data_IF_398502308603
#
_entry.id   IF_398502308603
#
_cell.length_a   1.000
_cell.length_b   1.000
_cell.length_c   1.000
_cell.angle_alpha   90.00
_cell.angle_beta   90.00
_cell.angle_gamma   90.00
#
_symmetry.space_group_name_H-M   'P 1'
#
loop_
_entity.id
_entity.type
_entity.pdbx_description
1 polymer ?
#
# COMPACT_ATOMS: atom_id res chain seq x y z
N UNK A 1 -1.95 17.32 8.33
CA UNK A 1 -0.68 16.41 8.19
C UNK A 1 0.11 16.37 6.94
N UNK A 2 -0.69 16.25 5.71
CA UNK A 2 0.04 16.51 4.38
C UNK A 2 1.02 17.97 4.19
N UNK A 3 0.35 18.83 4.85
CA UNK A 3 1.66 20.39 4.91
C UNK A 3 2.62 20.35 5.69
N UNK A 4 2.28 19.38 6.65
CA UNK A 4 3.58 19.07 7.79
C UNK A 4 4.89 18.36 6.99
N UNK A 5 4.47 17.62 6.85
CA UNK A 5 5.66 16.41 5.97
C UNK A 5 6.39 17.14 4.84
N UNK A 6 5.51 18.67 4.30
CA UNK A 6 6.59 18.86 3.52
C UNK A 6 7.94 20.00 3.80
N UNK A 7 7.76 20.06 5.43
CA UNK A 7 8.96 21.02 5.91
C UNK A 7 10.05 20.81 6.52
N UNK A 8 11.25 21.09 6.22
CA UNK A 8 12.24 21.06 6.45
C UNK A 8 12.36 20.38 7.79
N UNK A 9 11.74 20.63 8.82
CA UNK A 9 11.64 20.44 10.31
C UNK A 9 11.32 18.81 9.91
N UNK A 10 10.30 18.71 9.46
CA UNK A 10 9.42 17.57 9.79
C UNK A 10 10.74 16.31 8.75
N UNK A 11 11.19 16.61 7.68
CA UNK A 11 12.14 16.14 6.95
C UNK A 11 13.43 16.05 7.72
N UNK A 12 13.58 16.57 8.41
CA UNK A 12 14.99 16.04 8.99
C UNK A 12 14.46 15.25 10.19
N UNK A 13 13.50 15.14 10.91
CA UNK A 13 13.21 14.22 11.90
C UNK A 13 12.55 13.02 11.20
N UNK A 14 12.01 13.14 9.96
CA UNK A 14 12.05 11.80 9.19
C UNK A 14 13.30 10.92 9.21
N UNK A 15 14.79 11.72 8.61
CA UNK A 15 16.07 11.03 8.01
C UNK A 15 16.66 11.10 9.15
N UNK A 16 16.55 11.60 10.57
CA UNK A 16 16.98 11.10 12.31
C UNK A 16 16.03 9.49 12.68
N UNK A 17 14.77 9.39 11.94
CA UNK A 17 14.29 8.23 12.64
C UNK A 17 14.92 7.17 11.24
N UNK A 18 15.06 7.37 10.22
CA UNK A 18 16.12 6.48 9.62
C UNK A 18 17.01 5.92 9.77
N UNK A 19 17.81 7.45 10.26
CA UNK A 19 19.54 7.06 11.24
C UNK A 19 19.38 6.10 12.11
N UNK A 20 18.45 6.13 12.78
CA UNK A 20 18.22 5.42 13.97
C UNK A 20 18.12 4.06 13.87
N UNK A 21 16.90 3.84 12.92
CA UNK A 21 16.92 2.34 12.63
C UNK A 21 17.83 1.74 12.29
N UNK A 22 18.88 2.23 11.37
CA UNK A 22 19.92 1.83 10.74
C UNK A 22 21.36 1.58 11.49
N UNK A 23 21.68 1.95 12.63
CA UNK A 23 22.48 2.69 13.86
C UNK A 23 22.82 1.53 14.12
N UNK A 24 21.80 0.50 14.18
CA UNK A 24 22.37 -0.52 14.82
C UNK A 24 23.67 -1.42 14.70
N UNK A 25 24.03 -2.67 15.58
CA UNK A 25 25.22 -3.43 15.49
C UNK A 25 24.75 -5.15 14.77
N UNK A 26 25.47 -5.02 13.97
CA UNK A 26 24.82 -6.11 13.06
C UNK A 26 23.46 -6.55 11.98
N UNK A 27 23.60 -7.01 11.18
CA UNK A 27 22.13 -7.48 10.03
C UNK A 27 20.98 -6.63 10.18
N UNK A 28 20.28 -5.85 9.60
CA UNK A 28 19.00 -5.01 9.63
C UNK A 28 17.90 -6.49 10.09
N UNK A 29 17.00 -6.41 11.02
CA UNK A 29 15.90 -7.03 11.12
C UNK A 29 14.88 -6.87 10.08
N UNK A 30 13.87 -7.71 10.38
CA UNK A 30 12.59 -7.23 9.04
C UNK A 30 11.71 -6.04 9.33
N UNK A 31 12.00 -5.86 10.80
CA UNK A 31 11.06 -4.56 11.27
C UNK A 31 11.79 -3.27 11.02
N UNK A 32 13.44 -3.41 11.54
CA UNK A 32 14.18 -2.19 10.67
C UNK A 32 13.64 -1.91 9.46
N UNK A 33 13.93 -2.84 9.14
CA UNK A 33 13.67 -2.27 7.20
C UNK A 33 12.61 -2.06 6.81
N UNK A 34 11.48 -2.65 7.54
CA UNK A 34 10.06 -1.83 7.15
C UNK A 34 9.98 -0.68 7.90
N UNK A 35 10.06 0.03 8.84
CA UNK A 35 10.06 0.94 9.44
C UNK A 35 11.77 2.12 8.20
N UNK A 36 12.66 1.60 8.49
CA UNK A 36 13.60 2.19 7.10
C UNK A 36 12.77 2.85 5.67
N UNK A 37 12.12 1.71 4.81
CA UNK A 37 11.25 1.74 3.62
C UNK A 37 10.23 2.68 3.93
N UNK A 38 9.04 2.64 4.76
CA UNK A 38 7.95 3.37 4.80
C UNK A 38 8.07 4.77 5.25
N UNK A 39 9.63 5.39 6.35
CA UNK A 39 10.18 6.48 6.57
C UNK A 39 10.41 7.37 5.06
N UNK A 40 11.36 6.64 4.28
CA UNK A 40 11.84 6.82 2.90
C UNK A 40 10.71 6.90 2.03
N UNK A 41 9.98 6.27 2.05
CA UNK A 41 8.50 6.38 0.70
C UNK A 41 7.40 7.26 1.25
N UNK A 42 7.76 8.02 2.91
CA UNK A 42 7.01 9.09 3.18
C UNK A 42 7.57 10.18 2.90
N UNK A 43 9.14 9.81 3.42
CA UNK A 43 9.86 11.24 3.14
C UNK A 43 9.79 12.09 1.95
N UNK A 44 9.58 11.35 0.75
CA UNK A 44 9.34 11.96 -0.44
C UNK A 44 11.18 11.28 -1.13
N UNK A 45 11.78 11.84 -2.12
CA UNK A 45 13.30 11.38 -2.75
C UNK A 45 13.86 11.77 -1.95
N UNK A 46 14.34 10.57 -1.40
CA UNK A 46 15.82 10.76 -0.02
C UNK A 46 16.93 11.84 -1.52
N UNK A 47 17.95 12.30 -0.34
CA UNK A 47 19.11 12.63 -0.85
C UNK A 47 20.50 11.45 -1.00
N UNK A 48 21.22 12.07 -1.96
CA UNK A 48 22.56 10.82 -2.25
C UNK A 48 22.97 10.42 -1.19
N UNK A 49 23.18 11.49 -0.22
CA UNK A 49 23.98 11.34 0.91
C UNK A 49 23.50 9.73 1.75
N UNK A 50 22.02 10.06 2.12
CA UNK A 50 21.27 9.34 2.74
C UNK A 50 20.81 8.22 2.35
N UNK A 51 20.67 8.11 1.02
CA UNK A 51 20.73 6.98 -0.07
C UNK A 51 22.17 6.28 0.18
N UNK A 52 23.38 6.89 0.34
CA UNK A 52 24.48 5.91 0.28
C UNK A 52 24.61 5.37 2.18
N UNK A 53 24.17 5.96 2.67
CA UNK A 53 24.13 5.59 4.53
C UNK A 53 23.09 4.22 4.30
N UNK A 54 22.60 4.47 4.05
CA UNK A 54 21.20 3.64 3.86
C UNK A 54 21.78 1.81 2.95
N UNK A 55 21.98 2.11 2.11
CA UNK A 55 22.75 1.21 0.93
C UNK A 55 23.81 0.69 1.70
N UNK A 56 24.84 0.98 2.65
CA UNK A 56 26.06 0.39 3.06
C UNK A 56 25.44 -0.53 4.15
N UNK A 57 24.30 0.40 4.72
CA UNK A 57 24.04 -0.64 5.90
C UNK A 57 23.18 -2.10 5.31
N UNK A 58 22.67 -2.25 4.03
CA UNK A 58 22.48 -3.36 3.67
C UNK A 58 22.99 -4.34 2.79
N UNK A 59 24.97 -3.64 2.67
CA UNK A 59 25.26 -4.47 2.26
C UNK A 59 26.01 -5.36 3.41
N UNK A 60 25.86 -5.51 4.58
CA UNK A 60 26.38 -6.29 5.66
C UNK A 60 25.17 -7.28 5.95
N UNK A 61 24.11 -7.63 5.06
CA UNK A 61 23.23 -8.49 5.34
C UNK A 61 23.33 -9.66 4.69
N UNK A 62 23.39 -9.72 3.01
CA UNK A 62 24.05 -10.60 1.98
C UNK A 62 23.61 -10.08 1.11
N UNK A 63 24.53 -10.13 -0.08
CA UNK A 63 24.94 -9.89 -1.17
C UNK A 63 23.91 -9.03 -2.55
N UNK A 64 23.01 -9.93 -2.36
CA UNK A 64 21.52 -9.99 -2.83
C UNK A 64 20.46 -9.47 -2.16
N UNK A 65 20.98 -9.32 -0.65
CA UNK A 65 18.99 -8.93 -0.24
C UNK A 65 18.04 -8.47 -1.39
N UNK A 66 16.84 -8.71 -1.46
CA UNK A 66 16.13 -8.13 -1.98
C UNK A 66 15.47 -6.58 -1.90
N UNK A 67 15.63 -6.28 -0.43
CA UNK A 67 15.39 -4.84 0.06
C UNK A 67 16.55 -4.12 -0.41
N UNK A 68 17.60 -4.73 -0.55
CA UNK A 68 19.16 -3.83 -1.19
C UNK A 68 18.81 -3.05 -2.62
N UNK A 69 18.31 -4.17 -3.25
CA UNK A 69 18.53 -4.05 -4.52
C UNK A 69 16.91 -3.04 -5.18
N UNK A 70 16.24 -3.27 -4.73
CA UNK A 70 14.72 -1.85 -4.04
C UNK A 70 15.13 -1.16 -3.98
N UNK A 71 16.35 -0.99 -2.80
CA UNK A 71 16.90 0.50 -2.39
C UNK A 71 17.56 1.37 -3.76
N UNK A 72 18.27 0.30 -4.16
CA UNK A 72 19.36 0.61 -5.16
C UNK A 72 18.54 1.05 -6.36
N UNK A 73 17.40 0.69 -6.81
CA UNK A 73 16.38 1.44 -7.31
C UNK A 73 16.05 2.43 -6.88
N UNK A 74 15.65 2.15 -5.84
CA UNK A 74 15.13 3.74 -5.41
C UNK A 74 15.92 4.94 -5.51
N UNK A 75 17.06 4.56 -5.21
CA UNK A 75 17.76 5.80 -4.93
C UNK A 75 19.19 6.26 -6.21
N UNK A 76 19.58 5.22 -7.40
CA UNK A 76 19.85 5.79 -8.50
C UNK A 76 18.68 6.22 -9.53
N UNK A 77 17.78 6.20 -9.06
CA UNK A 77 16.75 7.13 -9.68
C UNK A 77 17.09 8.65 -9.05
N UNK A 78 17.35 8.85 -8.58
CA UNK A 78 17.72 10.16 -8.58
C UNK A 78 18.23 11.29 -9.67
N UNK A 79 19.06 10.58 -10.58
CA UNK A 79 18.92 11.32 -11.92
C UNK A 79 18.40 10.95 -13.04
N UNK A 80 18.35 9.57 -13.08
CA UNK A 80 17.90 9.23 -15.00
C UNK A 80 16.75 8.22 -14.57
N UNK A 81 15.58 8.00 -15.62
CA UNK A 81 13.61 7.59 -14.92
C UNK A 81 14.58 6.14 -14.88
N UNK A 82 13.92 5.51 -13.59
CA UNK A 82 13.84 3.97 -13.78
C UNK A 82 11.96 4.18 -14.46
N UNK A 83 11.94 3.02 -15.44
CA UNK A 83 10.39 2.66 -15.89
C UNK A 83 9.85 2.05 -14.23
N UNK A 84 8.74 2.33 -13.85
CA UNK A 84 8.04 2.25 -13.08
C UNK A 84 7.61 0.78 -12.61
N UNK A 85 8.38 0.05 -13.86
CA UNK A 85 7.73 -1.65 -13.81
C UNK A 85 9.05 -2.02 -12.79
N UNK A 86 10.44 -1.27 -12.77
CA UNK A 86 11.33 -2.11 -12.04
C UNK A 86 11.02 -1.70 -10.56
N UNK A 87 10.60 -0.77 -9.66
CA UNK A 87 10.41 -0.26 -8.73
C UNK A 87 9.31 -1.52 -8.37
N UNK A 88 8.75 -1.39 -9.55
CA UNK A 88 7.07 -2.41 -8.95
C UNK A 88 7.71 -3.80 -8.88
N UNK A 89 8.76 -4.44 -9.73
CA UNK A 89 9.05 -5.39 -9.60
C UNK A 89 9.74 -5.83 -8.12
N UNK A 90 10.86 -4.77 -8.12
CA UNK A 90 11.80 -4.92 -6.75
C UNK A 90 11.10 -4.95 -5.58
N UNK A 91 9.78 -4.31 -5.45
CA UNK A 91 8.65 -3.96 -4.32
C UNK A 91 8.67 -5.12 -4.43
N UNK A 92 7.95 -5.80 -5.03
CA UNK A 92 7.18 -7.30 -4.89
C UNK A 92 7.95 -8.32 -4.87
N UNK A 93 9.17 -8.66 -5.00
CA UNK A 93 10.19 -9.39 -4.75
C UNK A 93 10.44 -9.65 -2.90
N UNK A 94 11.14 -7.77 -2.66
CA UNK A 94 11.24 -7.81 -1.31
C UNK A 94 9.76 -8.06 -0.40
N UNK A 95 8.56 -7.84 -0.58
CA UNK A 95 7.65 -8.17 0.11
C UNK A 95 7.49 -9.59 0.25
N UNK A 96 7.11 -10.60 -0.94
CA UNK A 96 7.88 -11.74 -1.20
C UNK A 96 8.23 -12.37 -0.14
N UNK A 97 9.94 -11.91 -0.13
CA UNK A 97 11.16 -12.61 0.49
C UNK A 97 10.44 -12.14 2.20
N UNK A 98 10.21 -10.98 2.63
CA UNK A 98 9.68 -11.05 3.80
C UNK A 98 8.60 -11.98 4.21
N UNK A 99 7.34 -12.07 3.51
CA UNK A 99 6.00 -13.16 3.73
C UNK A 99 6.33 -14.07 4.09
N UNK A 100 7.83 -14.57 3.34
CA UNK A 100 8.10 -15.90 3.32
C UNK A 100 8.73 -16.13 4.30
N UNK A 101 9.40 -15.26 5.29
CA UNK A 101 10.12 -15.44 5.87
C UNK A 101 9.90 -16.30 7.30
N UNK A 102 10.51 -16.86 7.94
CA UNK A 102 10.38 -17.71 9.38
C UNK A 102 10.14 -16.45 10.57
N UNK A 103 8.89 -16.02 10.27
CA UNK A 103 8.46 -14.62 11.31
C UNK A 103 8.90 -15.12 12.83
N UNK A 104 8.63 -16.55 13.50
CA UNK A 104 8.18 -17.06 14.28
C UNK A 104 10.04 -17.22 15.22
N UNK A 105 10.95 -17.24 13.80
CA UNK A 105 12.35 -17.01 14.64
C UNK A 105 13.37 -15.87 14.65
N UNK A 106 12.36 -14.94 14.11
CA UNK A 106 12.62 -13.28 13.82
C UNK A 106 12.59 -12.19 15.24
N UNK A 107 13.69 -12.18 16.29
CA UNK A 107 13.32 -11.08 17.26
C UNK A 107 12.40 -9.86 16.98
N UNK A 108 12.61 -8.87 15.96
CA UNK A 108 11.98 -7.75 15.35
C UNK A 108 11.72 -7.96 13.48
N UNK A 109 10.34 -8.76 13.73
CA UNK A 109 9.68 -9.00 12.80
C UNK A 109 8.89 -7.63 12.11
N UNK A 110 8.60 -7.31 10.76
CA UNK A 110 8.05 -6.38 10.35
C UNK A 110 6.58 -6.45 10.58
N UNK A 111 5.88 -5.58 11.32
CA UNK A 111 4.65 -5.40 11.78
C UNK A 111 3.49 -5.48 10.72
N UNK A 112 2.43 -6.30 10.83
CA UNK A 112 1.24 -6.49 10.38
C UNK A 112 0.56 -5.17 9.89
N UNK A 113 1.17 -4.18 10.33
CA UNK A 113 0.43 -2.60 9.87
C UNK A 113 1.65 -1.85 8.80
N UNK A 114 2.81 -2.23 8.99
CA UNK A 114 3.85 -1.79 8.78
C UNK A 114 3.74 -2.75 6.91
N UNK A 115 4.21 -3.71 7.10
CA UNK A 115 3.52 -4.86 5.76
C UNK A 115 2.53 -4.55 5.33
N UNK A 116 1.25 -3.93 5.59
CA UNK A 116 0.15 -3.92 4.79
C UNK A 116 0.40 -2.22 4.44
N UNK A 117 1.01 -1.60 4.62
CA UNK A 117 1.20 -0.33 4.07
C UNK A 117 1.87 -0.21 2.88
N UNK A 118 3.16 -1.29 2.59
CA UNK A 118 4.10 -1.34 1.78
C UNK A 118 2.65 -1.99 0.83
N UNK A 119 2.42 -2.93 1.17
CA UNK A 119 1.57 -4.12 0.07
C UNK A 119 0.50 -2.81 -0.94
N UNK A 120 -0.09 -1.86 0.09
CA UNK A 120 -0.78 -0.92 -0.65
C UNK A 120 0.21 -0.04 -1.70
N UNK A 121 1.27 0.13 -0.95
CA UNK A 121 1.91 1.01 -1.92
C UNK A 121 1.64 0.26 -3.48
N UNK A 122 2.65 -0.70 -3.15
CA UNK A 122 2.43 -1.89 -4.39
C UNK A 122 1.63 -2.06 -5.19
N UNK A 123 0.13 -2.41 -4.93
CA UNK A 123 -1.12 -1.55 -5.47
C UNK A 123 -1.30 -0.75 -6.45
N UNK A 124 -0.68 0.59 -5.67
CA UNK A 124 -0.67 1.57 -6.09
C UNK A 124 0.32 1.55 -7.65
N UNK A 125 1.46 1.26 -7.23
CA UNK A 125 2.42 1.24 -8.95
C UNK A 125 1.50 0.07 -9.38
N UNK A 126 1.17 -1.12 -9.26
CA UNK A 126 0.70 -1.91 -9.95
C UNK A 126 -0.58 -1.80 -10.73
N UNK A 127 -1.42 -0.61 -10.36
CA UNK A 127 -2.48 -0.38 -11.14
C UNK A 127 -2.42 0.64 -11.70
N UNK A 128 -1.43 1.65 -11.41
CA UNK A 128 -1.03 2.96 -11.93
C UNK A 128 -0.83 2.66 -13.53
N UNK A 129 -0.03 1.16 -13.56
CA UNK A 129 0.19 1.07 -14.98
C UNK A 129 -0.83 0.86 -16.62
N UNK A 130 -2.08 0.96 -15.43
CA UNK A 130 -3.24 1.01 -16.24
C UNK A 130 -3.98 2.24 -16.83
N UNK A 131 -3.14 3.31 -16.49
CA UNK A 131 -3.42 4.90 -16.36
C UNK A 131 -4.34 5.45 -16.07
N UNK A 132 -5.43 5.03 -15.44
CA UNK A 132 -6.19 5.09 -14.01
C UNK A 132 -6.17 3.93 -13.00
N UNK A 133 -6.46 4.26 -12.18
CA UNK A 133 -6.54 3.56 -10.70
C UNK A 133 -7.58 4.04 -9.78
N UNK A 134 -8.26 3.13 -9.18
CA UNK A 134 -8.56 3.13 -7.45
C UNK A 134 -8.11 3.23 -6.60
N UNK A 135 -8.23 3.71 -5.38
CA UNK A 135 -7.38 3.74 -4.24
C UNK A 135 -8.25 4.62 -3.44
N UNK A 136 -7.81 4.43 -1.80
CA UNK A 136 -8.45 5.06 -1.41
C UNK A 136 -7.89 6.70 -0.98
N UNK A 137 -8.23 7.15 -0.26
CA UNK A 137 -7.99 8.67 0.02
C UNK A 137 -6.69 9.23 0.36
N UNK A 138 -6.49 8.26 1.90
CA UNK A 138 -5.41 8.10 2.75
C UNK A 138 -4.37 7.48 2.18
N UNK A 139 -4.36 6.35 1.22
CA UNK A 139 -2.93 5.96 0.72
C UNK A 139 -2.79 6.90 -0.81
N UNK A 140 -3.85 7.36 -1.48
CA UNK A 140 -3.19 8.46 -2.46
C UNK A 140 -2.54 9.76 -2.58
N UNK A 141 -2.70 10.14 -1.26
CA UNK A 141 -2.19 11.08 -0.34
C UNK A 141 -0.90 10.86 0.08
N UNK A 142 -0.79 9.86 0.78
CA UNK A 142 0.60 9.38 0.96
C UNK A 142 1.15 8.96 -0.23
N UNK A 143 0.73 8.68 -1.60
CA UNK A 143 1.44 8.36 -2.51
C UNK A 143 1.82 9.48 -3.41
N UNK A 144 0.90 10.57 -3.23
CA UNK A 144 1.25 11.75 -3.70
C UNK A 144 2.44 12.46 -3.49
N UNK A 145 2.84 12.25 -2.23
CA UNK A 145 4.61 12.86 -1.42
C UNK A 145 5.88 12.54 -2.16
N UNK A 146 5.07 10.98 -2.62
CA UNK A 146 6.49 10.26 -3.39
C UNK A 146 7.07 10.92 -4.89
N UNK A 147 5.96 11.39 -5.40
CA UNK A 147 5.67 12.11 -6.62
C UNK A 147 6.02 13.18 -6.82
N UNK A 148 6.30 14.19 -6.05
CA UNK A 148 6.46 15.82 -6.02
C UNK A 148 8.06 15.85 -6.82
N UNK A 149 8.60 14.91 -7.01
CA UNK A 149 10.14 15.06 -7.73
C UNK A 149 9.92 14.17 -9.40
N UNK A 150 9.65 15.36 -10.50
CA UNK A 150 9.58 15.57 -11.73
C UNK A 150 9.49 13.71 -12.35
N UNK A 151 8.84 13.30 -13.12
CA UNK A 151 8.82 11.68 -13.65
C UNK A 151 7.88 12.35 -14.87
N UNK A 152 8.33 11.90 -16.11
CA UNK A 152 7.43 12.01 -17.23
C UNK A 152 7.10 10.51 -17.35
N UNK A 153 6.29 9.69 -17.64
CA UNK A 153 5.91 8.42 -17.60
C UNK A 153 6.44 7.73 -18.86
N UNK A 154 7.49 6.76 -18.47
CA UNK A 154 7.93 6.15 -19.26
C UNK A 154 7.04 4.80 -20.09
N UNK A 155 7.82 5.00 -21.77
CA UNK A 155 7.23 3.85 -22.59
C UNK A 155 7.69 2.63 -22.45
N UNK A 156 7.27 2.35 -21.15
CA UNK A 156 7.53 1.10 -20.90
C UNK A 156 6.41 -0.16 -22.11
N UNK A 157 6.54 -1.04 -21.82
CA UNK A 157 6.77 -2.25 -23.39
C UNK A 157 5.44 -2.97 -22.20
N UNK A 158 4.41 -2.88 -22.78
CA UNK A 158 2.58 -3.38 -22.34
C UNK A 158 3.10 -4.70 -21.77
N UNK A 159 3.83 -5.77 -22.31
CA UNK A 159 4.36 -6.98 -22.82
C UNK A 159 4.21 -7.56 -21.28
N UNK A 160 5.49 -7.24 -20.47
CA UNK A 160 5.93 -7.54 -19.13
C UNK A 160 5.28 -6.98 -18.15
N UNK A 161 5.04 -5.57 -17.75
CA UNK A 161 3.71 -5.01 -17.22
C UNK A 161 2.28 -5.52 -16.50
N UNK A 162 1.79 -6.83 -17.76
CA UNK A 162 0.42 -7.02 -17.74
C UNK A 162 1.09 -8.54 -16.85
N UNK A 163 1.85 -9.64 -17.03
CA UNK A 163 1.96 -10.42 -16.26
C UNK A 163 2.42 -10.55 -14.85
N UNK A 164 3.23 -9.37 -14.46
CA UNK A 164 3.41 -8.93 -13.11
C UNK A 164 2.90 -8.42 -12.44
N UNK A 165 1.85 -7.05 -12.90
CA UNK A 165 0.49 -6.72 -12.24
C UNK A 165 -0.61 -7.98 -11.70
N UNK A 166 -0.71 -9.26 -12.72
CA UNK A 166 -1.37 -10.53 -12.35
C UNK A 166 -1.13 -11.06 -10.88
N UNK A 167 0.73 -11.50 -10.96
CA UNK A 167 1.05 -11.87 -10.19
C UNK A 167 1.10 -10.96 -8.81
N UNK A 168 1.11 -10.01 -9.07
CA UNK A 168 0.89 -8.93 -7.71
C UNK A 168 -0.66 -8.91 -6.85
N UNK A 169 -1.66 -9.00 -7.89
CA UNK A 169 -2.76 -9.09 -7.23
C UNK A 169 -3.27 -10.72 -6.64
N UNK A 170 -2.45 -11.84 -7.52
CA UNK A 170 -2.87 -13.06 -7.11
C UNK A 170 -1.78 -12.92 -5.64
N UNK A 171 -0.64 -12.67 -5.51
CA UNK A 171 0.15 -12.72 -4.53
C UNK A 171 -0.37 -11.77 -3.13
N UNK A 172 -0.75 -10.79 -3.34
CA UNK A 172 -1.38 -10.34 -2.32
C UNK A 172 -2.97 -10.81 -1.56
N UNK A 173 -3.89 -11.03 -2.40
CA UNK A 173 -4.94 -11.29 -2.65
C UNK A 173 -4.84 -12.70 -1.63
N UNK A 174 -4.21 -14.18 -2.46
CA UNK A 174 -4.40 -15.29 -2.29
C UNK A 174 -3.40 -15.59 -1.16
N UNK A 175 -2.05 -15.38 -1.56
CA UNK A 175 -0.93 -15.23 -0.08
C UNK A 175 -0.79 -14.42 0.99
N UNK A 176 -1.41 -13.25 0.97
CA UNK A 176 -1.44 -12.04 2.07
C UNK A 176 -2.94 -12.35 2.49
N UNK A 177 -3.62 -11.81 1.91
CA UNK A 177 -4.90 -11.08 2.43
C UNK A 177 -5.89 -12.70 3.16
N UNK A 178 -6.23 -13.55 2.02
CA UNK A 178 -6.60 -14.48 2.66
C UNK A 178 -6.24 -15.38 3.71
N UNK A 179 -5.10 -15.79 3.91
CA UNK A 179 -4.49 -16.27 4.96
C UNK A 179 -4.81 -15.38 6.40
N UNK A 180 -4.45 -13.96 5.89
CA UNK A 180 -4.16 -13.19 7.33
C UNK A 180 -6.09 -13.12 7.69
N UNK A 181 -6.75 -13.18 7.09
CA UNK A 181 -8.30 -13.18 7.14
C UNK A 181 -8.93 -14.58 7.81
N UNK A 182 -8.21 -15.81 7.19
CA UNK A 182 -8.86 -17.06 7.94
C UNK A 182 -8.25 -17.56 8.78
N UNK A 183 -6.89 -17.45 9.25
CA UNK A 183 -6.08 -17.68 10.32
C UNK A 183 -6.07 -16.71 11.33
N UNK A 184 -7.10 -16.76 12.00
CA UNK A 184 -7.15 -15.77 12.80
C UNK A 184 -6.12 -15.73 14.49
N UNK A 185 -5.82 -17.09 14.55
CA UNK A 185 -4.74 -17.34 15.42
C UNK A 185 -3.56 -16.66 15.05
N UNK A 186 -3.01 -17.06 14.22
CA UNK A 186 -1.62 -16.82 13.52
C UNK A 186 -1.36 -15.31 13.32
N UNK A 187 -2.52 -14.83 13.27
CA UNK A 187 -3.08 -13.41 12.87
C UNK A 187 -2.37 -12.61 13.98
N UNK A 188 -2.98 -13.13 15.29
CA UNK A 188 -3.09 -12.59 16.31
C UNK A 188 -1.99 -12.65 16.78
N UNK A 189 -1.04 -13.68 17.24
CA UNK A 189 0.35 -14.48 17.10
C UNK A 189 1.00 -12.59 16.73
N UNK A 190 1.39 -13.20 15.28
CA UNK A 190 1.97 -11.91 14.49
C UNK A 190 1.96 -10.33 14.81
N UNK A 191 0.62 -10.06 15.72
CA UNK A 191 -0.13 -8.93 16.23
C UNK A 191 0.78 -8.74 17.55
N UNK A 192 0.75 -9.75 18.43
CA UNK A 192 1.18 -9.79 19.65
C UNK A 192 2.71 -9.58 19.38
N UNK A 193 3.30 -10.38 18.45
CA UNK A 193 5.08 -10.15 18.47
C UNK A 193 5.23 -9.03 18.49
N UNK A 194 4.46 -8.13 17.17
CA UNK A 194 4.80 -6.81 16.99
C UNK A 194 4.64 -5.53 17.70
N UNK A 195 4.53 -5.92 19.17
CA UNK A 195 4.83 -5.16 20.34
C UNK A 195 3.19 -4.18 20.02
N UNK A 196 1.97 -4.50 19.25
CA UNK A 196 1.21 -3.22 18.61
C UNK A 196 -0.23 -3.96 19.60
N UNK A 197 -0.10 -4.24 20.85
CA UNK A 197 -1.26 -5.02 21.87
C UNK A 197 -2.19 -4.03 21.76
N UNK A 198 -3.18 -3.53 20.97
CA UNK A 198 -3.86 -2.19 20.82
C UNK A 198 -5.33 -3.50 20.73
N UNK A 199 -6.22 -3.79 21.98
CA UNK A 199 -7.54 -4.74 21.83
C UNK A 199 -8.51 -4.03 20.51
N UNK A 200 -8.01 -2.76 19.92
CA UNK A 200 -8.53 -2.59 18.66
C UNK A 200 -8.08 -2.93 17.51
N UNK A 201 -6.66 -3.03 17.79
CA UNK A 201 -5.73 -3.37 16.01
C UNK A 201 -6.25 -4.52 15.12
N UNK A 202 -6.60 -6.00 16.01
CA UNK A 202 -7.38 -6.68 15.48
C UNK A 202 -8.64 -6.54 14.40
N UNK A 203 -9.40 -5.57 14.68
CA UNK A 203 -10.69 -5.53 13.67
C UNK A 203 -10.08 -4.04 12.87
N UNK A 204 -9.29 -3.45 13.08
CA UNK A 204 -8.45 -2.34 12.05
C UNK A 204 -7.72 -2.95 11.02
N UNK A 205 -7.43 -4.32 11.21
CA UNK A 205 -6.67 -5.30 10.04
C UNK A 205 -7.23 -5.40 9.31
N UNK A 206 -8.38 -6.08 10.31
CA UNK A 206 -9.32 -6.85 8.99
C UNK A 206 -10.04 -5.98 8.56
N UNK A 207 -10.40 -4.68 8.73
CA UNK A 207 -10.88 -4.05 7.92
C UNK A 207 -9.82 -3.39 6.70
N UNK A 208 -8.77 -2.96 6.65
CA UNK A 208 -7.63 -2.97 5.88
C UNK A 208 -7.41 -4.30 4.79
N UNK A 209 -7.68 -5.14 5.70
CA UNK A 209 -7.66 -6.65 4.30
C UNK A 209 -8.73 -6.52 3.83
N UNK A 210 -9.96 -6.23 4.19
CA UNK A 210 -11.13 -6.03 3.02
C UNK A 210 -11.44 -5.03 1.91
N UNK A 211 -10.77 -3.73 2.67
CA UNK A 211 -10.38 -2.76 1.66
C UNK A 211 -9.42 -2.75 0.71
N UNK A 212 -8.53 -3.53 1.01
CA UNK A 212 -7.53 -3.86 0.09
C UNK A 212 -8.05 -4.58 -0.63
N UNK A 213 -9.03 -5.84 -0.55
CA UNK A 213 -9.50 -7.08 -1.77
C UNK A 213 -10.47 -6.26 -2.60
N UNK A 214 -11.37 -5.05 -1.50
CA UNK A 214 -12.25 -4.23 -2.33
C UNK A 214 -11.77 -3.48 -3.94
N UNK A 215 -9.98 -2.72 -3.65
CA UNK A 215 -9.22 -2.32 -4.21
C UNK A 215 -8.87 -2.70 -5.39
N UNK A 216 -8.32 -3.99 -4.68
CA UNK A 216 -7.98 -5.16 -5.89
C UNK A 216 -9.11 -5.53 -6.94
N UNK A 217 -10.23 -5.44 -6.47
CA UNK A 217 -11.62 -6.17 -7.27
C UNK A 217 -11.46 -4.72 -8.22
N UNK A 218 -11.89 -3.50 -7.81
CA UNK A 218 -12.16 -2.36 -8.92
C UNK A 218 -11.13 -2.07 -9.85
N UNK A 219 -9.83 -2.73 -9.51
CA UNK A 219 -8.53 -2.51 -10.45
C UNK A 219 -8.27 -3.59 -11.63
N UNK A 220 -8.84 -4.43 -11.03
CA UNK A 220 -8.20 -5.74 -11.86
C UNK A 220 -9.64 -6.92 -12.46
N UNK A 221 -10.96 -6.51 -11.86
CA UNK A 221 -12.29 -6.83 -12.21
C UNK A 221 -12.48 -8.62 -12.04
N UNK A 222 -11.53 -8.99 -10.89
CA UNK A 222 -11.57 -10.16 -10.39
C UNK A 222 -11.86 -10.39 -9.09
N UNK A 223 -11.99 -11.33 -8.49
CA UNK A 223 -11.67 -11.84 -7.06
C UNK A 223 -13.24 -11.04 -6.55
N UNK A 224 -14.22 -11.05 -7.07
CA UNK A 224 -15.57 -10.91 -6.74
C UNK A 224 -15.93 -11.69 -5.74
N UNK A 225 -16.25 -13.27 -6.60
CA UNK A 225 -16.39 -14.69 -5.70
C UNK A 225 -15.81 -14.60 -4.44
N UNK A 226 -14.73 -14.37 -4.38
CA UNK A 226 -13.69 -13.85 -3.12
C UNK A 226 -14.49 -13.14 -1.66
N UNK A 227 -14.83 -12.09 -2.34
CA UNK A 227 -14.92 -11.01 -1.73
C UNK A 227 -16.30 -11.49 -1.26
N UNK A 228 -17.12 -11.74 -2.36
CA UNK A 228 -18.76 -12.40 -1.61
C UNK A 228 -18.29 -13.26 -0.37
N UNK A 229 -17.72 -14.51 -0.70
CA UNK A 229 -17.52 -15.27 0.44
C UNK A 229 -17.03 -14.62 1.90
N UNK A 230 -16.33 -13.70 1.67
CA UNK A 230 -15.91 -12.73 2.74
C UNK A 230 -16.66 -12.23 3.91
N UNK A 231 -17.63 -11.46 2.52
CA UNK A 231 -18.94 -10.67 3.67
C UNK A 231 -19.81 -11.91 3.62
N UNK A 232 -19.74 -12.92 3.80
CA UNK A 232 -20.73 -14.13 4.15
C UNK A 232 -20.33 -14.91 5.52
N UNK A 233 -18.96 -14.62 5.74
CA UNK A 233 -18.24 -15.14 7.13
C UNK A 233 -18.62 -14.38 8.27
N UNK A 234 -19.17 -14.88 9.08
CA UNK A 234 -19.38 -14.05 10.46
C UNK A 234 -18.22 -13.66 11.22
N UNK A 235 -17.39 -14.61 11.39
CA UNK A 235 -15.93 -14.44 12.03
C UNK A 235 -14.98 -13.05 11.45
N UNK A 236 -15.41 -13.24 9.93
CA UNK A 236 -15.00 -11.47 9.56
C UNK A 236 -15.70 -10.48 9.54
N UNK A 237 -17.25 -10.51 9.18
CA UNK A 237 -17.95 -9.28 9.37
C UNK A 237 -18.17 -8.68 10.75
N UNK A 238 -18.32 -9.87 11.76
CA UNK A 238 -18.14 -8.99 12.90
C UNK A 238 -17.34 -8.20 13.47
N UNK A 239 -15.90 -8.20 12.68
CA UNK A 239 -14.68 -7.72 13.19
C UNK A 239 -15.10 -5.84 11.91
N UNK A 240 -16.04 -5.71 11.58
CA UNK A 240 -16.21 -4.77 10.69
C UNK A 240 -16.94 -3.60 11.06
N UNK A 241 -16.40 -2.32 11.25
CA UNK A 241 -17.29 -1.27 11.23
C UNK A 241 -18.44 -1.70 10.57
N UNK A 242 -20.04 -1.44 11.37
CA UNK A 242 -21.66 -1.66 11.01
C UNK A 242 -21.40 -0.93 9.66
N UNK A 243 -21.55 0.17 9.50
CA UNK A 243 -21.87 0.92 8.66
C UNK A 243 -20.93 0.92 7.46
N UNK A 244 -20.04 0.32 7.13
CA UNK A 244 -19.15 -0.11 6.18
C UNK A 244 -19.62 -1.18 5.75
N UNK A 245 -19.87 -2.24 6.60
CA UNK A 245 -20.30 -3.52 6.20
C UNK A 245 -21.75 -3.16 5.61
N UNK A 246 -22.97 -2.68 6.19
CA UNK A 246 -24.05 -2.71 5.92
C UNK A 246 -24.51 -2.53 4.04
N UNK A 247 -23.46 -1.23 4.53
CA UNK A 247 -23.46 -0.94 2.06
C UNK A 247 -23.20 -2.15 1.21
N UNK A 248 -22.35 -2.86 2.06
CA UNK A 248 -21.65 -3.94 0.92
C UNK A 248 -22.49 -4.71 0.61
N UNK A 249 -23.58 -5.55 2.31
CA UNK A 249 -24.22 -6.40 2.64
C UNK A 249 -25.64 -6.16 1.45
N UNK A 250 -25.88 -4.79 1.88
CA UNK A 250 -27.54 -4.41 1.58
C UNK A 250 -27.32 -4.39 -0.31
N UNK A 251 -26.18 -4.45 -1.06
CA UNK A 251 -25.89 -4.37 -2.26
C UNK A 251 -24.90 -5.94 -2.57
N UNK A 252 -25.14 -6.91 -2.22
CA UNK A 252 -24.21 -8.33 -2.41
C UNK A 252 -24.39 -8.67 -3.61
N UNK A 253 -25.59 -8.41 -4.81
CA UNK A 253 -25.64 -8.25 -5.70
C UNK A 253 -25.21 -7.50 -6.93
N UNK A 254 -25.03 -5.99 -6.50
CA UNK A 254 -24.64 -4.80 -6.95
C UNK A 254 -22.95 -4.33 -6.57
N UNK A 255 -22.01 -5.79 -6.14
CA UNK A 255 -20.91 -5.33 -5.48
C UNK A 255 -19.97 -5.08 -6.79
N UNK A 256 -19.95 -5.26 -7.87
CA UNK A 256 -19.67 -4.96 -9.04
C UNK A 256 -19.29 -3.69 -9.14
N UNK A 257 -20.22 -2.49 -8.68
CA UNK A 257 -20.35 -1.14 -8.90
C UNK A 257 -19.38 -0.57 -8.25
N UNK A 258 -18.68 0.39 -8.73
CA UNK A 258 -17.76 1.34 -7.86
C UNK A 258 -18.87 2.22 -6.92
N UNK A 259 -19.85 2.43 -7.28
CA UNK A 259 -20.52 3.37 -6.35
C UNK A 259 -21.10 2.58 -4.87
N UNK A 260 -21.04 1.32 -4.91
CA UNK A 260 -21.26 0.39 -3.82
C UNK A 260 -20.44 0.88 -3.03
N UNK A 261 -18.83 0.53 -3.30
CA UNK A 261 -17.52 0.20 -2.79
C UNK A 261 -17.41 1.64 -2.54
N UNK A 262 -17.53 2.98 -3.60
CA UNK A 262 -16.82 4.01 -2.72
C UNK A 262 -18.06 4.71 -1.44
N UNK A 263 -19.13 4.00 -1.69
CA UNK A 263 -20.23 4.54 -0.49
C UNK A 263 -19.12 4.17 0.56
N UNK A 264 -19.38 2.52 0.99
CA UNK A 264 -18.85 1.64 1.83
C UNK A 264 -17.66 2.63 2.50
N UNK A 265 -16.38 3.01 1.31
CA UNK A 265 -15.35 4.12 1.65
C UNK A 265 -15.40 5.26 2.46
N UNK A 266 -16.45 6.07 2.08
CA UNK A 266 -16.96 7.11 2.65
C UNK A 266 -17.42 6.66 4.35
N UNK A 267 -18.17 5.24 4.59
CA UNK A 267 -18.38 5.30 5.70
C UNK A 267 -17.41 5.15 7.11
N UNK A 268 -15.77 5.04 6.64
CA UNK A 268 -14.83 4.71 7.51
C UNK A 268 -13.92 6.20 7.43
N UNK A 269 -14.34 7.00 6.61
CA UNK A 269 -13.84 8.60 6.31
C UNK A 269 -12.45 8.12 5.32
N UNK A 270 -12.81 7.51 4.30
CA UNK A 270 -11.33 6.85 3.98
C UNK A 270 -12.00 6.95 2.15
N UNK A 271 -12.74 8.07 2.10
CA UNK A 271 -13.39 8.04 0.37
C UNK A 271 -12.37 7.34 -0.72
N UNK A 272 -13.13 6.70 -1.38
CA UNK A 272 -12.26 6.19 -2.90
C UNK A 272 -11.81 7.37 -3.57
N UNK A 273 -10.73 7.22 -4.35
CA UNK A 273 -10.53 8.43 -5.51
C UNK A 273 -9.80 7.60 -6.45
N UNK A 274 -9.69 7.94 -7.65
CA UNK A 274 -9.14 7.49 -8.99
C UNK A 274 -7.99 8.07 -9.11
N UNK A 275 -6.98 7.97 -9.27
CA UNK A 275 -5.43 8.17 -9.38
C UNK A 275 -5.33 8.13 -10.73
N UNK A 276 -4.35 9.19 -11.87
CA UNK A 276 -4.09 8.53 -13.15
C UNK A 276 -3.40 9.53 -14.14
N UNK A 277 -2.97 9.56 -15.21
CA UNK A 277 -2.50 10.48 -15.90
C UNK A 277 -4.08 10.88 -16.90
N UNK A 278 -4.43 11.87 -16.87
CA UNK A 278 -5.45 13.00 -17.50
C UNK A 278 -5.03 12.82 -18.51
N UNK A 279 -5.27 11.61 -19.68
CA UNK A 279 -5.48 12.02 -20.83
C UNK A 279 -6.95 11.50 -21.11
N UNK A 280 -7.78 12.02 -21.27
CA UNK A 280 -8.99 12.31 -21.97
C UNK A 280 -9.70 11.57 -21.46
N UNK A 281 -10.53 11.78 -20.18
CA UNK A 281 -12.09 11.14 -19.55
C UNK A 281 -13.01 11.60 -20.07
N UNK A 282 -13.28 11.57 -21.13
CA UNK A 282 -14.47 11.68 -21.62
C UNK A 282 -15.31 10.93 -21.76
N UNK A 283 -15.80 10.36 -21.02
CA UNK A 283 -17.25 9.35 -20.56
C UNK A 283 -18.04 9.74 -19.64
N UNK A 284 -18.65 9.80 -19.90
CA UNK A 284 -20.23 10.64 -19.18
C UNK A 284 -20.82 10.09 -17.98
N UNK A 285 -20.36 8.71 -17.62
CA UNK A 285 -20.36 8.17 -16.32
C UNK A 285 -19.52 8.91 -15.13
N UNK A 286 -18.55 9.06 -15.96
CA UNK A 286 -17.50 9.82 -14.79
C UNK A 286 -17.44 11.03 -14.59
N UNK A 287 -18.43 12.26 -15.26
CA UNK A 287 -18.82 12.97 -14.91
C UNK A 287 -20.02 13.36 -13.82
N UNK A 288 -20.46 12.38 -13.27
CA UNK A 288 -21.65 12.45 -12.50
C UNK A 288 -20.89 12.09 -10.94
N UNK A 289 -20.21 11.76 -10.62
CA UNK A 289 -18.68 11.61 -9.66
C UNK A 289 -18.31 12.33 -9.46
N UNK A 290 -17.05 13.27 -10.72
CA UNK A 290 -16.36 14.50 -10.12
C UNK A 290 -17.19 15.76 -10.06
N UNK A 291 -18.74 15.97 -10.62
CA UNK A 291 -19.58 17.18 -10.01
C UNK A 291 -20.46 17.24 -8.85
N UNK A 292 -20.36 15.79 -8.22
CA UNK A 292 -21.03 15.72 -7.04
C UNK A 292 -20.02 15.89 -5.79
N UNK A 293 -19.15 15.66 -5.92
CA UNK A 293 -18.12 15.78 -5.22
C UNK A 293 -17.24 16.91 -4.72
N UNK A 294 -17.38 18.39 -6.09
CA UNK A 294 -16.87 19.33 -5.86
C UNK A 294 -18.19 20.50 -5.44
N UNK A 295 -19.31 20.08 -6.00
CA UNK A 295 -20.45 21.27 -5.61
C UNK A 295 -20.75 21.27 -3.91
N UNK A 296 -20.16 20.27 -2.69
CA UNK A 296 -20.38 20.47 -1.90
C UNK A 296 -19.34 20.91 -1.03
N UNK A 297 -18.13 21.35 -1.37
CA UNK A 297 -16.98 21.98 -0.69
C UNK A 297 -16.96 23.56 -0.99
N UNK A 298 -17.93 24.14 -1.69
CA UNK A 298 -17.84 25.94 -1.96
C UNK A 298 -19.53 26.01 -1.38
N UNK A 299 -19.98 25.20 -0.53
CA UNK A 299 -21.35 26.11 -0.14
C UNK A 299 -21.32 25.98 1.70
N UNK A 300 -21.10 26.86 2.02
CA UNK A 300 -21.40 27.52 3.42
C UNK A 300 -20.36 28.42 4.04
N UNK A 301 -19.95 29.89 3.62
CA UNK A 301 -19.63 30.99 4.96
C UNK A 301 -20.27 31.03 5.62
#
# INVERSE_FOLDING_TARGET
MFSLRGTEVMKNLLKQVIRKNISSKGRLTYGQIGRVVMVTLGLGKPDDDLCKEILDRFDGIDKNSPWKTFFQVLCVNSGETPGGLSLMRTLNEALVNTYRADWMNEEDFMSPGCFLCLVERLLILASYSQGYFFTSKSSFAEWFIYRQGDTNPDSTSGAEVQPLRKRIYDFVVNEVVVPLLYNKKDTMEWIKKSATYAKDFYPLLVLRLVAIICLVHLNCGNFSDLLLDLLRRSSITVQLPWDFYDVLRRRLKHFHNVNVIAEAFKKINNPLVIGGHCKGLVSNDSQSLARSNWNYSSGNN
#
